data_IF_793115299523
#
_entry.id   IF_793115299523
#
_cell.length_a   1.000
_cell.length_b   1.000
_cell.length_c   1.000
_cell.angle_alpha   90.00
_cell.angle_beta   90.00
_cell.angle_gamma   90.00
#
_symmetry.space_group_name_H-M   'P 1'
#
loop_
_entity.id
_entity.type
_entity.pdbx_description
1 polymer ?
#
# COMPACT_ATOMS: atom_id res chain seq x y z
N UNK A 1 -14.80 23.20 -6.23
CA UNK A 1 -14.95 22.42 -5.76
C UNK A 1 -13.90 22.09 -5.33
N UNK A 2 -12.92 21.69 -4.46
CA UNK A 2 -11.71 21.28 -4.03
C UNK A 2 -11.49 20.10 -3.89
N UNK A 3 -10.74 19.83 -5.38
CA UNK A 3 -10.26 18.35 -5.53
C UNK A 3 -9.07 17.77 -4.93
N UNK A 4 -9.06 16.99 -4.30
CA UNK A 4 -7.98 16.05 -3.27
C UNK A 4 -7.04 15.81 -4.26
N UNK A 5 -6.01 16.03 -4.43
CA UNK A 5 -4.65 15.81 -5.05
C UNK A 5 -4.23 14.29 -4.70
N UNK A 6 -4.76 13.56 -4.97
CA UNK A 6 -4.64 12.02 -4.40
C UNK A 6 -4.58 11.28 -5.91
N UNK A 7 -3.58 10.67 -5.79
CA UNK A 7 -3.10 9.50 -6.69
C UNK A 7 -3.35 8.01 -6.46
N UNK A 8 -4.00 7.02 -7.27
CA UNK A 8 -3.96 5.49 -6.06
C UNK A 8 -3.44 4.61 -7.44
N UNK A 9 -2.61 3.77 -6.92
CA UNK A 9 -2.14 2.77 -7.32
C UNK A 9 -2.29 1.39 -6.27
N UNK A 10 -2.73 0.46 -7.33
CA UNK A 10 -2.98 -0.86 -6.45
C UNK A 10 -2.30 -2.16 -6.69
N UNK A 11 -1.94 -2.68 -5.64
CA UNK A 11 -0.86 -3.98 -5.67
C UNK A 11 -1.57 -5.44 -5.42
N UNK A 12 -2.00 -6.48 -6.43
CA UNK A 12 -2.60 -7.49 -6.22
C UNK A 12 -1.79 -8.71 -6.28
N UNK A 13 -1.41 -9.54 -5.46
CA UNK A 13 -1.01 -10.63 -5.39
C UNK A 13 -2.84 -11.79 -5.60
N UNK A 14 -2.14 -12.65 -6.65
CA UNK A 14 -3.12 -13.56 -6.84
C UNK A 14 -2.55 -14.79 -6.95
N UNK A 15 -3.19 -16.44 -6.12
CA UNK A 15 -2.53 -17.42 -6.06
C UNK A 15 -2.09 -17.54 -5.00
N UNK A 16 -1.42 -17.06 -4.32
CA UNK A 16 -0.34 -16.70 -3.21
C UNK A 16 -1.07 -17.24 -1.77
N UNK A 17 -0.33 -17.60 -0.59
CA UNK A 17 -0.89 -17.72 0.63
C UNK A 17 -1.04 -16.20 1.08
N UNK A 18 -2.05 -15.68 1.53
CA UNK A 18 -2.38 -14.84 2.54
C UNK A 18 -0.76 -13.93 2.93
N UNK A 19 0.24 -14.85 3.43
CA UNK A 19 1.56 -14.06 3.91
C UNK A 19 2.21 -13.98 2.76
N UNK A 20 2.47 -14.56 1.69
CA UNK A 20 3.29 -14.87 0.72
C UNK A 20 2.49 -13.45 -0.13
N UNK A 21 1.30 -13.68 -0.38
CA UNK A 21 0.32 -12.46 -1.10
C UNK A 21 0.78 -10.71 -0.40
N UNK A 22 0.52 -10.76 0.97
CA UNK A 22 0.80 -9.72 1.47
C UNK A 22 2.49 -9.29 1.50
N UNK A 23 3.44 -10.05 1.81
CA UNK A 23 4.81 -10.05 1.73
C UNK A 23 5.10 -9.10 0.20
N UNK A 24 4.28 -9.30 -0.80
CA UNK A 24 4.60 -9.36 -2.21
C UNK A 24 4.09 -7.78 -1.97
N UNK A 25 2.86 -7.51 -1.86
CA UNK A 25 2.11 -6.21 -1.79
C UNK A 25 2.93 -5.24 -0.65
N UNK A 26 3.24 -5.68 0.51
CA UNK A 26 4.65 -4.61 1.09
C UNK A 26 5.45 -4.24 0.00
N UNK A 27 6.34 -5.53 -0.18
CA UNK A 27 7.63 -5.23 -0.99
C UNK A 27 7.17 -4.32 -2.10
N UNK A 28 6.60 -4.68 -3.09
CA UNK A 28 5.76 -3.39 -4.00
C UNK A 28 5.48 -1.77 -3.67
N UNK A 29 4.75 -1.81 -3.02
CA UNK A 29 4.69 -0.72 -2.11
C UNK A 29 5.50 0.10 -1.33
N UNK A 30 6.58 -0.69 -1.18
CA UNK A 30 7.88 0.01 -0.70
C UNK A 30 8.62 -0.04 -1.48
N UNK A 31 9.20 -0.39 -2.64
CA UNK A 31 9.89 -0.58 -3.94
C UNK A 31 9.54 0.86 -4.44
N UNK A 32 7.79 0.85 -4.73
CA UNK A 32 7.40 2.08 -5.58
C UNK A 32 7.68 3.64 -4.95
N UNK A 33 7.57 3.68 -3.49
CA UNK A 33 7.74 4.69 -2.53
C UNK A 33 9.23 5.48 -2.74
N UNK A 34 9.99 4.56 -3.11
CA UNK A 34 11.53 4.77 -2.86
C UNK A 34 12.04 5.55 -4.54
N UNK A 35 10.80 5.12 -5.22
CA UNK A 35 11.11 5.99 -6.69
C UNK A 35 9.65 6.39 -7.21
N UNK A 36 9.10 6.99 -5.53
CA UNK A 36 7.94 7.92 -5.98
C UNK A 36 8.57 9.54 -5.98
N UNK A 37 9.67 9.59 -5.10
CA UNK A 37 9.98 11.03 -4.46
C UNK A 37 9.06 11.37 -3.29
N UNK A 38 8.23 9.73 -2.40
CA UNK A 38 7.45 10.70 -1.63
C UNK A 38 8.87 10.31 -0.44
N UNK A 39 7.97 11.76 0.78
CA UNK A 39 8.82 11.90 2.05
C UNK A 39 8.62 10.53 3.10
N UNK A 40 7.03 10.01 3.06
CA UNK A 40 6.82 9.31 4.01
C UNK A 40 5.69 7.83 3.05
N UNK A 41 6.24 6.98 3.81
CA UNK A 41 5.20 5.74 3.64
C UNK A 41 4.46 5.62 5.18
N UNK A 42 3.31 5.62 5.17
CA UNK A 42 2.20 5.33 6.29
C UNK A 42 1.58 3.83 6.01
N UNK A 43 1.65 3.15 6.38
CA UNK A 43 0.87 2.02 6.53
C UNK A 43 -0.59 1.91 8.08
N UNK A 44 -1.47 1.30 7.58
CA UNK A 44 -2.80 1.11 8.79
C UNK A 44 -1.64 0.37 9.83
N UNK A 45 -1.95 0.36 11.30
CA UNK A 45 -1.18 -0.32 12.15
C UNK A 45 -2.31 -1.90 12.29
N UNK A 46 -1.33 -2.66 12.33
CA UNK A 46 -1.75 -4.29 12.53
C UNK A 46 -1.18 -4.55 13.99
N UNK A 47 -1.01 -4.61 14.84
CA UNK A 47 -0.06 -4.99 16.20
C UNK A 47 0.58 -6.52 15.81
N UNK A 48 -0.76 -7.38 14.76
CA UNK A 48 -0.07 -9.11 14.67
C UNK A 48 1.11 -8.85 13.30
N UNK A 49 1.25 -8.46 12.90
CA UNK A 49 1.56 -7.94 11.16
C UNK A 49 2.64 -6.88 11.09
N UNK A 50 2.65 -5.87 12.19
CA UNK A 50 3.51 -5.02 11.82
C UNK A 50 5.12 -5.41 12.54
N UNK A 51 5.49 -6.02 13.25
CA UNK A 51 6.57 -6.60 13.19
C UNK A 51 7.58 -6.98 12.03
N UNK A 52 6.44 -7.40 11.24
CA UNK A 52 6.78 -8.42 9.62
C UNK A 52 7.32 -7.17 9.00
N UNK A 53 6.38 -6.06 8.55
CA UNK A 53 5.95 -5.64 7.79
C UNK A 53 7.30 -4.57 8.07
N UNK A 54 7.43 -3.91 9.24
CA UNK A 54 8.82 -3.29 9.17
C UNK A 54 9.80 -3.56 8.90
N UNK A 55 10.37 -4.87 9.54
CA UNK A 55 11.61 -5.94 8.53
C UNK A 55 11.56 -5.64 7.07
N UNK A 56 10.78 -5.87 6.82
CA UNK A 56 10.33 -6.21 5.29
C UNK A 56 10.81 -4.98 4.92
N UNK A 57 10.03 -3.59 4.73
CA UNK A 57 10.26 -2.68 4.29
C UNK A 57 11.48 -1.99 4.93
N UNK A 58 12.30 -2.09 5.75
CA UNK A 58 13.34 -2.01 6.06
C UNK A 58 14.31 -2.67 4.82
N UNK A 59 14.51 -3.64 4.68
CA UNK A 59 15.00 -4.42 3.66
C UNK A 59 14.65 -3.70 2.75
N UNK A 60 14.27 -3.54 2.17
CA UNK A 60 13.44 -2.99 0.80
C UNK A 60 14.31 -1.90 0.73
N UNK A 61 13.98 -0.48 1.55
CA UNK A 61 14.87 0.44 1.54
C UNK A 61 16.26 0.23 1.41
N UNK A 62 16.53 -0.35 2.10
CA UNK A 62 18.37 -1.05 1.86
C UNK A 62 18.47 -1.45 0.57
N UNK A 63 17.84 -2.19 -0.12
CA UNK A 63 17.89 -2.82 -0.83
C UNK A 63 18.27 -1.94 -2.30
N UNK A 64 17.28 -0.93 -2.06
CA UNK A 64 17.10 0.56 -3.46
C UNK A 64 17.64 1.61 -2.66
N UNK A 65 18.78 1.43 -1.85
CA UNK A 65 19.46 2.75 -1.52
C UNK A 65 19.09 3.91 -0.82
N UNK A 66 17.57 3.85 -0.62
CA UNK A 66 16.66 4.62 -0.29
C UNK A 66 16.91 5.34 1.68
N UNK A 67 17.27 6.14 2.21
CA UNK A 67 17.71 6.33 3.36
C UNK A 67 17.26 7.21 3.53
N UNK A 68 16.19 8.30 2.88
CA UNK A 68 15.53 9.62 3.29
C UNK A 68 13.79 9.02 3.59
N UNK A 69 13.56 8.17 2.75
CA UNK A 69 11.79 7.38 2.85
C UNK A 69 12.00 7.15 4.19
N UNK A 70 10.52 8.04 4.88
CA UNK A 70 10.40 7.57 6.54
C UNK A 70 9.25 6.62 6.59
N UNK A 71 9.32 5.50 7.22
CA UNK A 71 8.22 4.54 7.39
C UNK A 71 7.68 4.52 8.64
N UNK A 72 6.20 4.52 8.68
CA UNK A 72 5.57 4.26 9.94
C UNK A 72 4.65 3.40 10.40
N UNK A 73 3.42 3.01 11.29
CA UNK A 73 2.47 2.36 11.26
C UNK A 73 1.62 2.81 12.27
N UNK A 74 0.48 3.62 11.91
CA UNK A 74 -0.30 4.65 12.30
C UNK A 74 -1.53 4.06 12.44
N UNK A 75 -2.26 4.47 13.88
CA UNK A 75 -3.83 3.74 13.73
C UNK A 75 -4.68 4.47 13.10
N UNK A 76 -6.26 4.14 12.34
CA UNK A 76 -7.04 4.84 11.40
C UNK A 76 -7.16 6.79 11.71
N UNK A 77 -7.30 6.53 13.01
CA UNK A 77 -7.70 8.14 13.27
C UNK A 77 -6.65 9.13 13.70
N UNK A 78 -5.27 8.51 13.24
CA UNK A 78 -3.84 8.87 13.45
C UNK A 78 -3.97 10.08 11.74
N UNK A 79 -4.16 9.34 10.77
CA UNK A 79 -3.88 9.60 9.71
C UNK A 79 -4.89 9.33 9.19
N UNK A 80 -6.14 10.41 8.56
CA UNK A 80 -7.03 10.41 7.87
C UNK A 80 -7.47 10.05 6.69
N UNK A 81 -6.27 9.82 5.65
CA UNK A 81 -5.49 9.71 4.19
C UNK A 81 -5.80 8.22 4.29
N UNK A 82 -5.21 7.52 5.46
CA UNK A 82 -5.29 5.93 5.60
C UNK A 82 -6.69 5.13 4.83
N UNK A 83 -7.76 5.79 5.06
CA UNK A 83 -8.66 5.67 4.84
C UNK A 83 -9.10 5.64 3.09
N UNK A 84 -8.62 5.94 2.57
CA UNK A 84 -8.45 5.80 1.00
C UNK A 84 -8.14 4.62 0.25
N UNK A 85 -6.99 4.46 0.78
CA UNK A 85 -5.80 3.19 0.71
C UNK A 85 -6.44 1.84 0.97
N UNK A 86 -7.39 1.70 1.94
CA UNK A 86 -8.31 0.71 3.15
C UNK A 86 -9.70 0.79 1.78
N UNK A 87 -10.33 1.82 1.94
CA UNK A 87 -11.35 1.32 0.88
C UNK A 87 -11.26 1.23 -0.65
N UNK A 88 -9.91 1.25 -1.34
CA UNK A 88 -9.43 1.19 -2.38
C UNK A 88 -9.13 -0.36 -2.26
N UNK A 89 -8.58 -0.75 -2.02
CA UNK A 89 -8.10 -2.17 -1.49
C UNK A 89 -9.20 -3.22 -1.55
N UNK A 90 -10.27 -2.63 -0.27
CA UNK A 90 -11.50 -3.32 -0.09
C UNK A 90 -11.88 -3.88 -1.22
N UNK A 91 -12.14 -2.55 -2.16
CA UNK A 91 -13.06 -2.33 -3.14
C UNK A 91 -12.71 -3.63 -3.97
N UNK A 92 -11.48 -3.68 -4.02
CA UNK A 92 -10.56 -4.39 -4.76
C UNK A 92 -11.20 -6.02 -4.86
N UNK A 93 -10.61 -6.35 -3.43
CA UNK A 93 -10.69 -7.61 -2.43
C UNK A 93 -12.19 -8.20 -2.65
N UNK A 94 -13.20 -7.33 -2.84
CA UNK A 94 -14.39 -7.64 -2.85
C UNK A 94 -15.02 -7.90 -3.64
N UNK A 95 -14.53 -7.49 -5.13
CA UNK A 95 -14.89 -7.23 -6.35
C UNK A 95 -16.13 -7.10 -7.11
N UNK A 96 -16.72 -7.57 -8.12
CA UNK A 96 -17.79 -7.19 -8.43
C UNK A 96 -18.29 -5.48 -8.82
N UNK A 97 -19.27 -5.28 -8.46
CA UNK A 97 -19.62 -3.63 -8.70
C UNK A 97 -18.50 -3.21 -7.75
N UNK A 98 -18.19 -3.01 -6.61
CA UNK A 98 -17.51 -2.20 -5.67
C UNK A 98 -16.16 -1.94 -6.54
N UNK A 99 -15.33 -2.93 -6.85
CA UNK A 99 -14.15 -3.01 -8.01
C UNK A 99 -14.49 -2.00 -9.18
N UNK A 100 -15.54 -2.03 -9.83
CA UNK A 100 -16.07 -1.70 -10.70
C UNK A 100 -15.94 0.08 -10.76
N UNK A 101 -16.63 0.57 -9.56
CA UNK A 101 -16.96 1.63 -8.96
C UNK A 101 -15.57 2.12 -7.98
N UNK A 102 -14.62 1.74 -8.05
CA UNK A 102 -13.56 1.84 -7.29
C UNK A 102 -11.80 1.98 -8.92
N UNK A 103 -12.38 1.58 -9.72
CA UNK A 103 -11.65 1.97 -10.87
C UNK A 103 -11.03 3.11 -11.65
N UNK A 104 -12.66 3.85 -11.58
CA UNK A 104 -11.99 5.31 -11.87
C UNK A 104 -10.96 6.10 -10.99
N UNK A 105 -10.91 5.68 -9.94
CA UNK A 105 -9.92 6.14 -9.20
C UNK A 105 -8.60 5.72 -9.32
N UNK A 106 -8.25 4.49 -9.63
CA UNK A 106 -6.83 4.15 -9.80
C UNK A 106 -6.03 4.21 -11.18
N UNK A 107 -5.03 4.70 -11.26
CA UNK A 107 -3.99 5.18 -12.24
C UNK A 107 -3.49 4.20 -12.33
N UNK A 108 -2.25 3.31 -11.39
CA UNK A 108 -1.77 2.07 -11.93
C UNK A 108 -2.26 0.79 -10.90
N UNK A 109 -2.64 -0.50 -11.68
CA UNK A 109 -1.89 -1.83 -11.10
C UNK A 109 -1.21 -2.70 -11.28
N UNK A 110 -0.94 -3.43 -10.54
CA UNK A 110 0.29 -4.20 -10.61
C UNK A 110 -0.46 -5.48 -10.50
N UNK A 111 -0.02 -6.13 -11.05
CA UNK A 111 -0.81 -7.82 -10.85
C UNK A 111 0.58 -8.80 -10.20
N UNK A 112 0.58 -9.13 -9.37
CA UNK A 112 1.67 -10.64 -9.08
C UNK A 112 1.17 -11.80 -9.10
N UNK A 113 1.76 -12.87 -10.14
CA UNK A 113 0.99 -13.97 -10.09
C UNK A 113 2.14 -15.16 -9.36
#
# INVERSE_FOLDING_TARGET
>A
MNELDVRVAVWIAKGRPSKEARDLCIAGVAAAACHSGADQLILERDDSLMGADRKLIASILRQEKNIDLKYQHAAPHEYPLLWVSDAVAWCYSSGGDWKRRAEPLVEHRLIML
#
